data_IF_831222791790
#
_entry.id   IF_831222791790
#
_cell.length_a   1.000
_cell.length_b   1.000
_cell.length_c   1.000
_cell.angle_alpha   90.00
_cell.angle_beta   90.00
_cell.angle_gamma   90.00
#
_symmetry.space_group_name_H-M   'P 1'
#
loop_
_entity.id
_entity.type
_entity.pdbx_description
1 polymer ?
#
# COMPACT_ATOMS: atom_id res chain seq x y z
N UNK A 1 -4.45 -13.63 6.63
CA UNK A 1 -4.79 -13.82 5.38
C UNK A 1 -3.79 -14.90 4.62
N UNK A 2 -4.92 -15.86 3.94
CA UNK A 2 -4.22 -17.15 3.25
C UNK A 2 -3.42 -16.34 2.18
N UNK A 3 -3.98 -15.39 1.20
CA UNK A 3 -3.57 -15.23 -0.02
C UNK A 3 -3.04 -13.58 0.66
N UNK A 4 -1.03 -13.36 0.30
CA UNK A 4 -0.18 -12.20 0.68
C UNK A 4 0.40 -12.06 -0.24
N UNK A 5 0.27 -12.27 -1.81
CA UNK A 5 1.09 -11.43 -2.78
C UNK A 5 -0.65 -11.42 -3.31
N UNK A 6 -0.30 -10.15 -4.34
CA UNK A 6 -1.10 -9.60 -5.14
C UNK A 6 -0.96 -9.29 -6.45
N UNK A 7 -1.22 -9.24 -7.24
CA UNK A 7 -0.92 -8.34 -8.06
C UNK A 7 -1.68 -7.20 -8.37
N UNK A 8 -1.51 -6.23 -8.76
CA UNK A 8 -1.83 -4.84 -8.42
C UNK A 8 -1.51 -3.85 -9.05
N UNK A 9 -2.54 -3.13 -10.05
CA UNK A 9 -2.54 -2.59 -11.18
C UNK A 9 -2.21 -1.26 -10.23
N UNK A 10 -0.87 -0.26 -11.28
CA UNK A 10 0.28 0.63 -10.80
C UNK A 10 -0.76 2.22 -10.36
N UNK A 11 -1.82 2.30 -11.38
CA UNK A 11 -2.56 3.23 -11.07
C UNK A 11 -3.97 3.24 -10.08
N UNK A 12 -3.93 2.12 -9.34
CA UNK A 12 -4.79 1.78 -8.15
C UNK A 12 -4.31 2.82 -7.13
N UNK A 13 -5.38 3.60 -6.69
CA UNK A 13 -4.60 3.80 -5.36
C UNK A 13 -4.95 3.45 -4.41
N UNK A 14 -4.40 3.97 -2.62
CA UNK A 14 -4.41 3.54 -1.71
C UNK A 14 -5.08 3.19 -0.96
N UNK A 15 -6.53 4.24 -0.92
CA UNK A 15 -7.99 4.28 -0.59
C UNK A 15 -8.52 3.04 -1.12
N UNK A 16 -8.17 2.70 -2.38
CA UNK A 16 -8.84 1.72 -3.36
C UNK A 16 -8.20 0.34 -3.11
N UNK A 17 -7.21 0.45 -2.42
CA UNK A 17 -6.26 -0.89 -2.14
C UNK A 17 -6.91 -1.11 -0.47
N UNK A 18 -7.19 0.03 0.13
CA UNK A 18 -7.84 0.05 1.55
C UNK A 18 -9.32 -0.98 1.60
N UNK A 19 -10.30 -0.02 0.33
CA UNK A 19 -11.23 -0.73 0.01
C UNK A 19 -11.34 -2.14 -0.37
N UNK A 20 -10.17 -2.62 -1.22
CA UNK A 20 -10.42 -4.39 -1.46
C UNK A 20 -9.87 -4.95 -0.50
N UNK A 21 -9.09 -4.63 0.84
CA UNK A 21 -8.80 -5.05 1.66
C UNK A 21 -9.71 -5.50 2.75
N UNK A 22 -10.53 -4.30 3.23
CA UNK A 22 -11.41 -4.38 3.85
C UNK A 22 -12.65 -4.82 3.45
N UNK A 23 -12.96 -4.98 2.15
CA UNK A 23 -14.70 -6.15 1.58
C UNK A 23 -13.79 -7.13 1.28
N UNK A 24 -12.32 -8.03 0.81
CA UNK A 24 -11.77 -9.19 1.84
C UNK A 24 -11.72 -9.77 2.88
N UNK A 25 -11.71 -8.77 4.04
CA UNK A 25 -11.64 -9.06 5.45
C UNK A 25 -13.41 -9.17 5.62
N UNK A 26 -14.08 -8.49 5.39
CA UNK A 26 -15.34 -8.49 5.56
C UNK A 26 -15.37 -7.31 6.73
N UNK A 27 -14.74 -6.36 6.52
CA UNK A 27 -14.78 -5.26 7.57
C UNK A 27 -15.66 -4.07 7.15
N UNK A 28 -16.51 -3.34 8.52
CA UNK A 28 -17.20 -2.55 8.25
C UNK A 28 -16.37 -1.14 7.65
N UNK A 29 -17.61 -0.40 6.78
CA UNK A 29 -16.99 0.94 6.39
C UNK A 29 -16.54 1.79 7.46
N UNK A 30 -16.86 1.44 8.71
CA UNK A 30 -16.90 2.08 9.77
C UNK A 30 -15.62 1.77 10.38
N UNK A 31 -14.86 0.99 9.78
CA UNK A 31 -13.52 0.60 10.53
C UNK A 31 -12.48 1.09 9.55
N UNK A 32 -11.59 2.08 10.64
CA UNK A 32 -10.24 2.58 9.71
C UNK A 32 -9.80 1.46 9.49
N UNK A 33 -9.00 1.18 8.37
CA UNK A 33 -7.24 0.33 8.08
C UNK A 33 -6.52 1.52 7.75
N UNK A 34 -5.23 1.58 8.01
CA UNK A 34 -3.70 1.91 8.16
C UNK A 34 -3.48 1.28 6.75
N UNK A 35 -2.52 1.37 5.71
CA UNK A 35 -1.37 0.86 4.98
C UNK A 35 -0.18 1.59 5.52
N UNK A 36 0.88 0.67 5.91
CA UNK A 36 2.27 1.03 6.05
C UNK A 36 2.89 0.75 4.85
N UNK A 37 4.18 1.31 4.27
CA UNK A 37 4.67 1.19 3.29
C UNK A 37 6.37 1.36 4.42
N UNK A 38 7.17 0.12 4.16
CA UNK A 38 8.40 0.04 4.52
C UNK A 38 8.11 -0.26 6.36
N UNK A 39 7.33 -0.20 6.56
CA UNK A 39 6.97 -0.51 8.39
C UNK A 39 7.69 1.46 9.00
N UNK A 40 7.57 1.91 7.49
CA UNK A 40 7.91 3.19 8.08
C UNK A 40 6.89 4.32 8.13
N UNK A 41 5.99 4.76 6.82
CA UNK A 41 5.56 5.31 7.07
C UNK A 41 4.06 5.40 6.57
N UNK A 42 2.82 6.08 6.64
CA UNK A 42 1.57 5.53 5.86
C UNK A 42 1.77 6.46 4.64
N UNK A 43 1.73 6.32 3.47
CA UNK A 43 1.10 7.23 2.48
C UNK A 43 -0.02 7.93 2.52
N UNK A 44 -0.65 8.65 1.76
CA UNK A 44 -1.71 9.63 1.28
C UNK A 44 -2.61 9.00 0.58
N UNK A 45 -4.03 8.25 0.91
CA UNK A 45 -5.17 7.75 0.35
C UNK A 45 -5.03 7.58 -1.27
N UNK A 46 -4.80 8.89 -1.60
CA UNK A 46 -5.27 9.50 -3.31
C UNK A 46 -3.57 8.67 -4.15
N UNK A 47 -2.62 8.61 -3.01
CA UNK A 47 -1.70 7.88 -3.96
C UNK A 47 -1.56 6.95 -4.77
N UNK A 48 -0.80 6.62 -6.36
CA UNK A 48 -1.03 5.14 -6.39
C UNK A 48 0.24 4.42 -6.35
N UNK A 49 -0.42 3.30 -6.38
CA UNK A 49 0.74 2.61 -5.58
C UNK A 49 2.13 1.87 -6.38
N UNK A 50 2.30 2.77 -7.70
CA UNK A 50 3.26 2.63 -8.96
C UNK A 50 4.16 3.38 -8.16
N UNK A 51 3.82 4.67 -8.13
CA UNK A 51 4.75 5.85 -7.94
C UNK A 51 5.14 5.40 -6.40
N UNK A 52 4.54 4.44 -5.48
CA UNK A 52 4.74 4.22 -3.89
C UNK A 52 5.89 3.09 -3.97
N UNK A 53 5.50 2.66 -5.30
CA UNK A 53 6.75 1.33 -5.98
C UNK A 53 8.20 1.99 -6.19
N UNK A 54 7.78 2.82 -6.89
CA UNK A 54 9.21 3.78 -7.24
C UNK A 54 10.22 4.26 -6.53
N UNK A 55 9.40 5.09 -5.17
CA UNK A 55 10.03 6.06 -4.53
C UNK A 55 10.80 4.95 -3.53
N UNK A 56 10.01 3.86 -3.28
CA UNK A 56 10.38 2.83 -1.80
C UNK A 56 11.08 2.04 -2.81
N UNK A 57 11.86 1.80 -3.91
CA UNK A 57 12.77 1.21 -4.79
C UNK A 57 14.10 1.96 -4.56
N UNK A 58 13.82 3.51 -4.53
CA UNK A 58 14.87 4.38 -5.39
C UNK A 58 15.32 4.53 -3.41
N UNK A 59 14.71 4.73 -2.30
CA UNK A 59 14.99 4.70 -0.73
C UNK A 59 15.84 3.74 -0.85
N UNK A 60 15.24 2.95 -1.29
CA UNK A 60 16.23 1.10 -0.85
C UNK A 60 17.73 1.04 -1.62
N UNK A 61 17.63 1.42 -2.91
CA UNK A 61 19.03 1.62 -3.25
C UNK A 61 19.66 2.46 -2.47
N UNK A 62 19.05 4.03 -2.30
CA UNK A 62 20.24 4.81 -1.51
C UNK A 62 20.76 4.76 0.34
N UNK A 63 19.74 3.77 0.60
CA UNK A 63 20.11 3.48 1.72
C UNK A 63 20.81 2.07 1.78
N UNK A 64 21.20 1.32 0.95
CA UNK A 64 22.10 0.27 0.89
C UNK A 64 23.23 0.99 0.35
N UNK A 65 23.91 2.15 0.05
CA UNK A 65 25.03 3.19 -0.50
C UNK A 65 25.26 4.30 0.70
N UNK A 66 24.24 4.14 2.02
CA UNK A 66 24.57 5.04 2.80
C UNK A 66 24.96 4.63 4.05
#
# INVERSE_FOLDING_TARGET
MKTKKWAVERTRTIQGLVDFIKKFLKLMASEQLFIYVNQSFAPSPDQEVGTLYEVTFILNILSKYA
#
